data_IF_394916511350
#
_entry.id   IF_394916511350
#
_cell.length_a   1.000
_cell.length_b   1.000
_cell.length_c   1.000
_cell.angle_alpha   90.00
_cell.angle_beta   90.00
_cell.angle_gamma   90.00
#
_symmetry.space_group_name_H-M   'P 1'
#
loop_
_entity.id
_entity.type
_entity.pdbx_description
1 polymer ?
#
# COMPACT_ATOMS: atom_id res chain seq x y z
N UNK A 1 0.26 -14.91 16.28
CA UNK A 1 -0.09 -15.11 15.05
C UNK A 1 -1.08 -16.74 15.28
N UNK A 2 -2.17 -16.71 14.52
CA UNK A 2 -2.54 -17.81 14.81
C UNK A 2 -1.95 -18.86 13.96
N UNK A 3 -2.08 -20.17 13.60
CA UNK A 3 -1.88 -21.26 13.08
C UNK A 3 -2.22 -21.15 11.48
N UNK A 4 -4.10 -20.79 11.88
CA UNK A 4 -4.37 -20.61 10.45
C UNK A 4 -3.14 -19.38 9.38
N UNK A 5 -3.02 -18.41 9.90
CA UNK A 5 -2.08 -17.50 9.28
C UNK A 5 -0.84 -18.20 8.70
N UNK A 6 -0.32 -18.68 9.72
CA UNK A 6 0.63 -19.62 9.64
C UNK A 6 0.59 -20.13 8.50
N UNK A 7 -0.22 -21.22 8.07
CA UNK A 7 -0.85 -21.96 7.58
C UNK A 7 -1.29 -21.44 6.26
N UNK A 8 -1.78 -20.40 6.09
CA UNK A 8 -2.04 -19.80 4.59
C UNK A 8 -0.82 -19.31 4.07
N UNK A 9 0.09 -18.47 5.12
CA UNK A 9 1.23 -17.97 4.43
C UNK A 9 2.45 -19.09 3.83
N UNK A 10 1.87 -20.12 4.65
CA UNK A 10 3.32 -21.30 3.70
C UNK A 10 2.20 -21.87 2.36
N UNK A 11 0.72 -21.66 2.41
CA UNK A 11 0.19 -22.25 0.99
C UNK A 11 0.64 -21.01 -0.25
N UNK A 12 0.71 -20.15 0.36
CA UNK A 12 0.75 -19.01 -0.99
C UNK A 12 2.64 -18.45 -0.87
N UNK A 13 3.43 -19.83 -0.39
CA UNK A 13 4.45 -19.09 0.03
C UNK A 13 5.30 -17.83 0.36
N UNK A 14 4.45 -16.78 0.98
CA UNK A 14 4.82 -15.63 1.76
C UNK A 14 5.48 -16.30 2.92
N UNK A 15 6.45 -15.28 3.23
CA UNK A 15 7.22 -15.33 4.02
C UNK A 15 6.85 -13.99 4.92
N UNK A 16 6.51 -14.56 6.15
CA UNK A 16 5.92 -13.46 7.45
C UNK A 16 6.96 -12.84 7.97
N UNK A 17 6.86 -11.59 8.18
CA UNK A 17 8.11 -10.78 8.71
C UNK A 17 7.09 -10.21 10.43
N UNK A 18 7.59 -10.01 10.98
CA UNK A 18 6.81 -9.88 12.44
C UNK A 18 7.57 -8.91 13.11
N UNK A 19 7.39 -7.25 13.43
CA UNK A 19 7.95 -6.46 14.46
C UNK A 19 7.69 -6.77 15.42
N UNK A 20 8.56 -6.29 16.35
CA UNK A 20 8.53 -6.30 18.22
C UNK A 20 7.32 -5.47 18.44
N UNK A 21 7.36 -6.37 19.21
CA UNK A 21 5.17 -5.88 20.24
C UNK A 21 5.98 -4.34 20.81
N UNK A 22 4.77 -3.47 20.78
CA UNK A 22 4.81 -2.00 21.12
C UNK A 22 5.98 -1.04 20.03
N UNK A 23 6.62 -1.82 19.07
CA UNK A 23 7.47 -1.16 18.31
C UNK A 23 6.81 -0.45 16.70
N UNK A 24 5.67 0.17 17.09
CA UNK A 24 5.11 0.36 15.88
C UNK A 24 5.88 1.37 14.62
N UNK A 25 7.10 2.13 15.17
CA UNK A 25 8.00 2.58 14.21
C UNK A 25 8.57 2.18 12.89
N UNK A 26 9.00 0.62 13.92
CA UNK A 26 9.54 -0.49 12.99
C UNK A 26 9.18 -0.60 11.66
N UNK A 27 7.55 -0.14 11.33
CA UNK A 27 7.09 -0.36 10.39
C UNK A 27 6.69 1.28 9.81
N UNK A 28 6.90 1.53 9.57
CA UNK A 28 6.91 3.39 9.74
C UNK A 28 6.09 3.52 8.06
N UNK A 29 6.27 2.64 7.08
CA UNK A 29 5.74 2.60 5.51
C UNK A 29 3.87 2.28 6.21
N UNK A 30 3.70 1.22 6.41
CA UNK A 30 1.99 1.31 7.10
C UNK A 30 1.55 2.17 7.53
N UNK A 31 2.67 2.68 9.16
CA UNK A 31 1.80 3.76 9.85
C UNK A 31 1.62 4.50 9.06
N UNK A 32 2.39 5.22 7.91
CA UNK A 32 2.25 6.83 7.39
C UNK A 32 0.78 6.52 6.26
N UNK A 33 0.86 5.21 6.09
CA UNK A 33 -0.52 4.72 4.98
C UNK A 33 -1.64 4.45 5.37
N UNK A 34 -1.57 4.47 7.12
CA UNK A 34 -2.83 4.21 7.80
C UNK A 34 -3.23 5.62 7.95
N UNK A 35 -2.11 6.61 8.36
CA UNK A 35 -2.19 7.66 8.66
C UNK A 35 -2.80 8.73 7.61
N UNK A 36 -2.78 8.56 6.49
CA UNK A 36 -3.35 8.82 5.01
C UNK A 36 -4.55 8.77 5.00
N UNK A 37 -4.86 7.40 5.25
CA UNK A 37 -6.43 6.90 4.21
C UNK A 37 -7.33 6.70 6.53
N UNK A 38 -6.79 7.04 6.97
CA UNK A 38 -7.23 7.59 8.33
C UNK A 38 -8.21 9.34 8.46
N UNK A 39 -7.37 9.87 7.64
CA UNK A 39 -7.62 11.33 7.56
C UNK A 39 -8.47 11.12 6.40
N UNK A 40 -7.91 10.85 5.48
CA UNK A 40 -8.94 10.76 4.10
C UNK A 40 -10.26 10.81 4.68
N UNK A 41 -10.85 9.29 5.57
CA UNK A 41 -12.23 8.50 5.80
C UNK A 41 -12.67 9.50 7.02
N UNK A 42 -11.54 10.22 7.57
CA UNK A 42 -12.30 11.89 8.57
C UNK A 42 -12.80 12.60 7.69
N UNK A 43 -12.26 12.64 6.22
CA UNK A 43 -13.66 13.63 5.61
C UNK A 43 -14.37 13.31 5.51
N UNK A 44 -14.73 12.40 4.88
CA UNK A 44 -15.76 11.54 4.13
C UNK A 44 -17.19 11.39 5.35
N UNK A 45 -16.38 10.95 6.75
CA UNK A 45 -17.39 10.23 7.84
C UNK A 45 -17.27 11.41 8.95
N UNK A 46 -17.29 12.40 8.56
CA UNK A 46 -18.26 13.63 9.27
C UNK A 46 -19.78 13.78 9.40
N UNK A 47 -20.02 12.58 9.19
CA UNK A 47 -21.60 12.85 9.23
C UNK A 47 -22.08 11.95 10.20
N UNK A 48 -22.59 12.29 11.08
CA UNK A 48 -22.98 11.32 12.03
C UNK A 48 -24.12 10.14 12.01
N UNK A 49 -25.10 10.34 10.80
CA UNK A 49 -25.88 9.82 10.23
C UNK A 49 -25.45 8.67 9.08
N UNK A 50 -23.69 8.64 8.40
CA UNK A 50 -23.21 8.41 7.83
C UNK A 50 -23.75 6.77 8.24
N UNK A 51 -24.29 5.65 6.77
CA UNK A 51 -24.60 4.80 6.94
C UNK A 51 -23.84 3.68 5.40
N UNK A 52 -23.14 4.51 4.87
CA UNK A 52 -22.99 4.04 3.14
C UNK A 52 -21.40 4.52 3.05
N UNK A 53 -20.88 4.17 4.04
CA UNK A 53 -19.35 4.36 4.47
C UNK A 53 -18.61 3.59 3.44
N UNK A 54 -18.80 2.07 2.73
CA UNK A 54 -18.83 1.03 2.22
C UNK A 54 -18.92 1.67 1.02
N UNK A 55 -19.52 2.55 0.00
CA UNK A 55 -19.63 2.81 -0.90
C UNK A 55 -18.51 3.59 -1.35
N UNK A 56 -18.18 4.59 -0.62
CA UNK A 56 -16.89 5.62 -0.63
C UNK A 56 -15.30 4.52 -0.18
N UNK A 57 -15.47 3.58 0.01
CA UNK A 57 -14.13 2.36 0.08
C UNK A 57 -13.81 2.35 -0.95
N UNK A 58 -14.42 2.13 -2.30
CA UNK A 58 -13.35 2.22 -3.54
C UNK A 58 -12.46 3.70 -3.94
N UNK A 59 -13.56 4.14 -3.50
CA UNK A 59 -13.27 5.73 -4.42
C UNK A 59 -12.13 6.51 -3.47
N UNK A 60 -12.10 6.20 -1.90
CA UNK A 60 -11.32 6.41 -0.98
C UNK A 60 -9.87 5.61 -1.75
N UNK A 61 -9.94 4.37 -1.86
CA UNK A 61 -8.71 3.55 -2.53
C UNK A 61 -7.91 3.88 -3.68
N UNK A 62 -9.11 4.48 -4.81
CA UNK A 62 -8.69 4.94 -6.12
C UNK A 62 -7.83 6.60 -5.41
N UNK A 63 -8.24 7.53 -5.01
CA UNK A 63 -7.76 8.56 -4.46
C UNK A 63 -6.07 8.95 -3.98
N UNK A 64 -6.51 7.76 -2.69
CA UNK A 64 -5.04 7.34 -2.15
C UNK A 64 -4.62 6.89 -3.05
N UNK A 65 -4.32 5.93 -3.91
CA UNK A 65 -3.63 5.42 -5.35
C UNK A 65 -3.23 6.52 -6.29
N UNK A 66 -4.10 7.13 -6.43
CA UNK A 66 -3.85 8.41 -7.22
C UNK A 66 -3.45 9.68 -6.66
N UNK A 67 -3.32 10.04 -5.78
CA UNK A 67 -2.03 10.84 -5.26
C UNK A 67 -1.07 10.76 -5.40
N UNK A 68 -0.65 12.05 -5.35
CA UNK A 68 0.96 12.10 -5.40
C UNK A 68 1.42 12.17 -3.71
N UNK A 69 1.95 11.67 -3.91
CA UNK A 69 3.01 10.97 -2.27
C UNK A 69 4.30 12.22 -2.17
N UNK A 70 4.00 13.28 -1.53
CA UNK A 70 4.85 14.68 -1.62
C UNK A 70 6.58 13.70 -1.08
N UNK A 71 6.65 12.84 -0.54
CA UNK A 71 7.86 12.39 -0.29
C UNK A 71 8.93 11.40 -1.59
N UNK A 72 7.45 11.10 -2.19
CA UNK A 72 8.55 10.01 -2.93
C UNK A 72 8.33 10.96 -4.44
N UNK A 73 7.66 12.11 -4.40
CA UNK A 73 7.18 12.73 -5.60
C UNK A 73 6.15 12.12 -6.46
N UNK A 74 5.65 10.93 -6.67
CA UNK A 74 5.21 10.33 -7.36
C UNK A 74 3.47 10.08 -6.84
N UNK A 75 2.58 9.61 -7.71
CA UNK A 75 1.37 8.59 -7.03
C UNK A 75 1.77 6.80 -7.07
N UNK A 76 1.54 6.53 -5.72
CA UNK A 76 1.47 4.85 -5.45
C UNK A 76 1.15 4.18 -6.80
N UNK A 77 0.13 4.56 -7.39
CA UNK A 77 0.01 3.73 -8.66
C UNK A 77 0.95 3.52 -9.71
N UNK A 78 1.26 4.85 -9.96
CA UNK A 78 2.36 4.64 -11.25
C UNK A 78 3.59 4.33 -10.83
N UNK A 79 4.11 3.99 -9.57
CA UNK A 79 5.35 3.57 -8.97
C UNK A 79 5.31 2.05 -9.00
N UNK A 80 4.06 1.22 -8.65
CA UNK A 80 4.26 0.40 -9.01
C UNK A 80 4.44 -0.45 -10.47
N UNK A 81 3.09 0.40 -11.36
CA UNK A 81 2.87 0.10 -12.69
C UNK A 81 4.46 0.22 -13.21
N UNK A 82 4.55 1.43 -13.71
CA UNK A 82 5.77 2.04 -14.51
C UNK A 82 7.06 1.19 -13.71
N UNK A 83 7.66 0.90 -12.37
CA UNK A 83 8.49 0.46 -12.21
C UNK A 83 8.41 -0.85 -12.42
N UNK A 84 7.61 -1.84 -13.15
CA UNK A 84 7.15 -3.40 -13.67
C UNK A 84 7.89 -3.12 -15.09
N UNK A 85 7.43 -2.11 -15.92
CA UNK A 85 7.64 -2.20 -17.15
C UNK A 85 9.34 -2.17 -17.53
N UNK A 86 10.09 -1.59 -16.27
CA UNK A 86 11.46 -1.00 -16.88
C UNK A 86 12.05 -2.77 -16.06
N UNK A 87 11.27 -2.94 -15.02
CA UNK A 87 12.01 -4.58 -14.46
C UNK A 87 11.99 -5.68 -15.28
N UNK A 88 10.97 -5.22 -15.99
CA UNK A 88 10.58 -6.59 -18.00
C UNK A 88 11.48 -6.26 -18.72
N UNK A 89 12.74 -5.79 -18.56
CA UNK A 89 13.47 -5.66 -19.54
C UNK A 89 14.99 -6.17 -19.03
N UNK A 90 15.78 -7.97 -19.41
CA UNK A 90 16.60 -8.23 -18.61
C UNK A 90 17.76 -7.96 -20.25
N UNK A 91 17.51 -7.24 -20.60
CA UNK A 91 18.03 -7.45 -21.91
C UNK A 91 18.75 -6.28 -23.02
N UNK A 92 19.58 -5.92 -22.62
CA UNK A 92 20.36 -4.80 -22.76
C UNK A 92 22.47 -4.50 -22.88
N UNK A 93 22.48 -6.21 -23.26
CA UNK A 93 23.95 -6.11 -23.29
C UNK A 93 23.90 -5.93 -24.53
N UNK A 94 25.73 -5.50 -25.25
CA UNK A 94 26.09 -4.53 -26.32
C UNK A 94 25.56 -4.16 -27.33
N UNK A 95 25.80 -3.09 -27.66
CA UNK A 95 26.68 -2.76 -28.63
C UNK A 95 27.71 -0.87 -28.63
N UNK A 96 29.11 -0.90 -27.90
CA UNK A 96 29.88 0.28 -28.75
C UNK A 96 29.74 -0.29 -30.27
N UNK A 97 29.08 0.82 -30.97
CA UNK A 97 29.80 0.72 -32.47
C UNK A 97 29.94 2.81 -32.47
#
# INVERSE_FOLDING_TARGET
MSDFFKTFNKILGQRQRTTMAYRTQANGSAGRMVQTTTRAIKMYVQDLDQRDWDEYAERLTFAINTARDRIRGETPFYMIHESTLEAGDPGGEHSQA
#
